data_IF_412015897830
#
_entry.id   IF_412015897830
#
_cell.length_a   1.000
_cell.length_b   1.000
_cell.length_c   1.000
_cell.angle_alpha   90.00
_cell.angle_beta   90.00
_cell.angle_gamma   90.00
#
_symmetry.space_group_name_H-M   'P 1'
#
loop_
_entity.id
_entity.type
_entity.pdbx_description
1 polymer ?
#
# COMPACT_ATOMS: atom_id res chain seq x y z
N UNK A 1 -21.90 33.18 -28.98
CA UNK A 1 -22.18 33.30 -27.55
C UNK A 1 -23.13 31.61 -27.52
N UNK A 2 -22.05 30.61 -26.94
CA UNK A 2 -22.58 29.20 -27.11
C UNK A 2 -21.98 28.49 -25.96
N UNK A 3 -22.72 28.44 -24.62
CA UNK A 3 -22.33 28.43 -23.41
C UNK A 3 -22.51 26.73 -23.10
N UNK A 4 -20.63 26.15 -23.23
CA UNK A 4 -20.95 24.71 -22.85
C UNK A 4 -21.84 24.29 -21.76
N UNK A 5 -22.87 23.74 -21.50
CA UNK A 5 -23.60 22.59 -20.55
C UNK A 5 -22.18 21.52 -20.49
N UNK A 6 -22.02 21.52 -19.37
CA UNK A 6 -21.31 19.77 -18.59
C UNK A 6 -22.38 19.61 -18.08
N UNK A 7 -22.91 18.00 -18.78
CA UNK A 7 -23.80 17.28 -18.12
C UNK A 7 -23.03 16.28 -16.78
N UNK A 8 -23.33 16.49 -15.72
CA UNK A 8 -23.60 15.74 -14.48
C UNK A 8 -24.18 14.48 -15.04
N UNK A 9 -23.15 13.39 -14.57
CA UNK A 9 -23.63 12.25 -14.72
C UNK A 9 -24.08 12.16 -13.23
N UNK A 10 -25.09 12.20 -12.99
CA UNK A 10 -26.12 11.67 -11.70
C UNK A 10 -25.65 10.51 -11.96
N UNK A 11 -25.35 10.49 -10.45
CA UNK A 11 -25.00 8.75 -9.42
C UNK A 11 -26.42 8.09 -9.45
N UNK A 12 -26.81 7.18 -10.11
CA UNK A 12 -27.52 6.18 -9.98
C UNK A 12 -28.16 6.01 -8.57
N UNK A 13 -29.71 6.09 -8.29
CA UNK A 13 -30.11 6.19 -6.99
C UNK A 13 -30.02 5.18 -5.94
N UNK A 14 -29.35 4.63 -4.87
CA UNK A 14 -29.53 3.77 -4.11
C UNK A 14 -29.88 2.78 -4.08
N UNK A 15 -29.83 1.64 -4.77
CA UNK A 15 -30.96 0.76 -4.53
C UNK A 15 -30.65 0.24 -2.84
N UNK A 16 -31.48 0.35 -2.04
CA UNK A 16 -32.03 -0.33 -0.59
C UNK A 16 -31.28 -1.63 -0.85
N UNK A 17 -31.01 -2.30 -0.23
CA UNK A 17 -30.23 -3.87 -0.77
C UNK A 17 -31.43 -4.20 0.78
N UNK A 18 -31.78 -5.41 0.72
CA UNK A 18 -32.35 -6.20 1.61
C UNK A 18 -31.27 -7.29 2.58
N UNK A 19 -30.41 -6.17 3.04
CA UNK A 19 -29.85 -7.20 4.38
C UNK A 19 -29.94 -7.94 5.14
N UNK A 20 -31.20 -8.42 5.30
CA UNK A 20 -31.52 -9.72 5.76
C UNK A 20 -31.87 -10.38 4.97
N UNK A 21 -31.87 -10.17 3.96
CA UNK A 21 -32.09 -11.27 2.61
C UNK A 21 -31.08 -11.79 2.20
N UNK A 22 -29.70 -10.78 2.28
CA UNK A 22 -28.02 -10.98 2.08
C UNK A 22 -27.50 -11.81 3.54
N UNK A 23 -27.58 -11.14 4.82
CA UNK A 23 -27.39 -12.05 5.72
C UNK A 23 -27.94 -13.74 5.80
N UNK A 24 -29.19 -13.80 5.57
CA UNK A 24 -29.56 -15.11 5.45
C UNK A 24 -28.77 -15.92 4.37
N UNK A 25 -28.36 -15.43 3.17
CA UNK A 25 -27.63 -16.11 1.75
C UNK A 25 -26.47 -16.46 2.71
N UNK A 26 -25.43 -15.44 2.96
CA UNK A 26 -24.32 -15.54 4.01
C UNK A 26 -23.86 -16.41 5.01
N UNK A 27 -25.10 -16.75 5.67
CA UNK A 27 -25.18 -17.92 6.83
C UNK A 27 -25.36 -19.07 6.18
N UNK A 28 -26.04 -18.85 4.97
CA UNK A 28 -26.09 -20.67 4.51
C UNK A 28 -24.64 -21.18 3.64
N UNK A 29 -23.37 -19.66 3.11
CA UNK A 29 -22.24 -20.23 2.44
C UNK A 29 -21.52 -20.04 3.56
N UNK A 30 -21.63 -20.02 4.70
CA UNK A 30 -20.45 -20.06 5.64
C UNK A 30 -19.20 -19.34 5.90
N UNK A 31 -20.11 -17.61 4.97
CA UNK A 31 -18.77 -16.59 5.04
C UNK A 31 -19.56 -15.83 6.19
N UNK A 32 -17.85 -15.50 6.98
CA UNK A 32 -17.51 -14.18 7.81
C UNK A 32 -18.13 -12.91 7.38
N UNK A 33 -19.50 -12.84 7.62
CA UNK A 33 -20.19 -11.60 7.52
C UNK A 33 -20.17 -9.93 8.50
N UNK A 34 -19.20 -10.25 9.28
CA UNK A 34 -18.45 -8.77 10.02
C UNK A 34 -17.23 -8.93 9.87
N UNK A 35 -16.86 -7.78 10.38
CA UNK A 35 -15.08 -7.43 10.53
C UNK A 35 -15.54 -6.37 11.81
N UNK A 36 -14.41 -6.67 12.71
CA UNK A 36 -13.97 -5.80 13.78
C UNK A 36 -13.15 -4.77 13.55
N UNK A 37 -13.43 -3.43 13.82
CA UNK A 37 -12.54 -2.66 13.30
C UNK A 37 -10.89 -2.60 14.16
N UNK A 38 -9.89 -2.37 14.16
CA UNK A 38 -8.86 -2.21 14.75
C UNK A 38 -8.62 -1.26 15.25
N UNK A 39 -9.14 -0.06 15.22
CA UNK A 39 -9.28 1.14 15.49
C UNK A 39 -10.64 1.31 16.42
N UNK A 40 -11.43 1.78 16.19
CA UNK A 40 -12.57 1.82 17.54
C UNK A 40 -13.38 0.22 18.20
N UNK A 41 -12.54 -0.90 17.15
CA UNK A 41 -13.44 -1.73 18.25
C UNK A 41 -14.57 -2.13 17.79
N UNK A 42 -15.30 -1.54 16.88
CA UNK A 42 -16.56 -1.81 16.34
C UNK A 42 -16.80 -3.18 15.68
N UNK A 43 -18.03 -3.73 15.65
CA UNK A 43 -18.30 -4.59 15.03
C UNK A 43 -19.30 -4.27 13.39
N UNK A 44 -18.81 -4.13 12.33
CA UNK A 44 -19.35 -3.50 10.98
C UNK A 44 -19.59 -4.96 10.13
N UNK A 45 -20.49 -4.31 9.53
CA UNK A 45 -20.74 -4.90 8.03
C UNK A 45 -19.43 -5.27 7.30
N UNK A 46 -18.83 -6.30 6.87
CA UNK A 46 -18.34 -5.96 5.84
C UNK A 46 -18.51 -5.57 4.60
N UNK A 47 -19.79 -5.64 3.82
CA UNK A 47 -20.24 -5.35 2.78
C UNK A 47 -20.43 -3.85 2.83
N UNK A 48 -20.67 -3.57 3.98
CA UNK A 48 -20.73 -2.12 3.98
C UNK A 48 -19.62 -1.59 4.09
N UNK A 49 -18.31 -1.73 4.58
CA UNK A 49 -16.96 -1.30 5.09
C UNK A 49 -16.17 -1.79 3.78
N UNK A 50 -16.90 -2.78 2.77
CA UNK A 50 -16.28 -2.66 0.75
C UNK A 50 -16.43 -1.46 0.46
N UNK A 51 -18.29 -1.50 0.69
CA UNK A 51 -18.75 -0.48 -0.30
C UNK A 51 -18.45 1.26 0.14
N UNK A 52 -17.90 1.36 1.00
CA UNK A 52 -17.20 2.57 1.73
C UNK A 52 -15.60 2.98 1.49
N UNK A 53 -15.30 1.73 0.44
CA UNK A 53 -13.77 1.49 -0.12
C UNK A 53 -12.95 1.27 1.14
N UNK A 54 -13.36 0.22 1.79
CA UNK A 54 -12.38 -0.56 3.13
C UNK A 54 -12.13 0.79 4.05
N UNK A 55 -13.43 1.81 4.51
CA UNK A 55 -12.78 2.61 5.59
C UNK A 55 -14.05 2.57 6.84
N UNK A 56 -14.02 2.18 7.63
CA UNK A 56 -14.54 2.02 8.82
C UNK A 56 -15.69 3.39 9.34
N UNK A 57 -17.12 2.98 8.59
CA UNK A 57 -17.92 4.09 9.22
C UNK A 57 -17.77 4.44 10.49
N UNK A 58 -17.63 4.19 11.33
CA UNK A 58 -17.64 5.10 12.87
C UNK A 58 -16.35 5.59 13.00
N UNK A 59 -14.71 5.40 12.90
CA UNK A 59 -14.25 5.78 12.92
C UNK A 59 -13.41 6.19 12.29
N UNK A 60 -13.66 6.25 10.84
CA UNK A 60 -13.08 6.58 9.30
C UNK A 60 -11.33 5.98 9.42
N UNK A 61 -11.31 4.78 10.06
CA UNK A 61 -9.92 3.77 10.21
C UNK A 61 -10.13 2.93 8.37
N UNK A 62 -8.94 3.25 8.02
CA UNK A 62 -8.80 2.59 6.72
C UNK A 62 -7.61 1.18 6.76
N UNK A 63 -9.04 0.39 6.55
CA UNK A 63 -8.44 -1.26 6.37
C UNK A 63 -7.71 -1.44 5.25
N UNK A 64 -6.61 -2.38 5.28
CA UNK A 64 -6.15 -2.95 4.50
C UNK A 64 -6.72 -3.34 2.81
N UNK A 65 -6.46 -2.63 1.88
CA UNK A 65 -6.95 -3.29 0.42
C UNK A 65 -6.05 -4.06 -0.17
N UNK A 66 -6.59 -5.22 -0.96
CA UNK A 66 -5.68 -5.67 -1.88
C UNK A 66 -5.11 -5.03 -2.89
N UNK A 67 -4.12 -5.58 -3.44
CA UNK A 67 -3.65 -4.79 -4.43
C UNK A 67 -5.01 -4.55 -6.23
N UNK A 68 -5.33 -5.04 -6.56
CA UNK A 68 -6.97 -4.96 -7.46
C UNK A 68 -7.77 -4.05 -6.72
N UNK A 69 -8.07 -3.88 -5.59
CA UNK A 69 -8.60 -3.10 -4.95
C UNK A 69 -7.71 -1.46 -5.08
N UNK A 70 -6.90 -1.27 -4.76
CA UNK A 70 -6.15 -0.34 -4.85
C UNK A 70 -5.85 0.08 -6.25
N UNK A 71 -5.34 -0.68 -7.09
CA UNK A 71 -5.01 -0.47 -8.87
C UNK A 71 -6.12 0.40 -9.21
N UNK A 72 -7.69 -0.29 -9.20
CA UNK A 72 -9.22 0.13 -9.10
C UNK A 72 -9.61 1.35 -8.61
N UNK A 73 -8.93 1.48 -8.05
CA UNK A 73 -9.41 2.90 -7.18
C UNK A 73 -8.10 3.97 -7.11
N UNK A 74 -7.26 3.91 -7.95
CA UNK A 74 -6.25 4.69 -8.07
C UNK A 74 -5.96 4.69 -9.55
N UNK A 75 -6.22 4.03 -10.88
CA UNK A 75 -5.52 4.05 -11.93
C UNK A 75 -6.82 4.41 -12.84
N UNK A 76 -7.23 4.86 -14.00
CA UNK A 76 -7.74 4.76 -15.08
C UNK A 76 -7.83 3.07 -14.89
N UNK A 77 -9.53 2.91 -15.71
CA UNK A 77 -9.94 1.44 -15.85
C UNK A 77 -9.01 0.73 -17.14
N UNK A 78 -8.34 -0.10 -16.65
CA UNK A 78 -7.62 -0.93 -17.72
C UNK A 78 -6.34 -0.60 -18.17
N UNK A 79 -6.21 0.66 -17.56
CA UNK A 79 -4.53 1.41 -17.85
C UNK A 79 -3.34 0.49 -17.12
N UNK A 80 -3.88 0.01 -16.12
CA UNK A 80 -2.37 -0.44 -15.21
C UNK A 80 -2.16 -2.05 -15.92
N UNK A 81 -0.78 -1.84 -15.92
CA UNK A 81 -0.19 -3.50 -16.77
C UNK A 81 1.09 -3.57 -16.14
N UNK A 82 0.87 -4.82 -14.95
CA UNK A 82 1.93 -5.78 -14.59
C UNK A 82 3.46 -5.80 -15.07
N UNK A 83 4.45 -5.44 -14.71
CA UNK A 83 5.90 -5.62 -15.01
C UNK A 83 6.60 -7.09 -14.44
N UNK A 84 7.76 -7.51 -14.62
CA UNK A 84 8.63 -7.90 -14.12
C UNK A 84 7.81 -9.47 -13.16
N UNK A 85 6.58 -9.99 -13.84
CA UNK A 85 5.61 -10.87 -13.46
C UNK A 85 6.70 -12.21 -13.03
N UNK A 86 7.57 -12.59 -13.84
CA UNK A 86 8.81 -14.19 -13.93
C UNK A 86 9.90 -14.23 -12.87
N UNK A 87 9.76 -13.16 -11.98
CA UNK A 87 10.45 -13.13 -10.83
C UNK A 87 9.99 -13.76 -9.71
N UNK A 88 10.88 -14.70 -9.42
CA UNK A 88 10.72 -15.53 -7.98
C UNK A 88 11.69 -15.57 -6.87
N UNK A 89 11.06 -15.37 -5.15
CA UNK A 89 12.14 -15.46 -4.19
C UNK A 89 12.66 -17.26 -4.69
N UNK A 90 14.09 -17.69 -4.00
CA UNK A 90 13.98 -18.58 -3.89
C UNK A 90 14.86 -18.67 -2.37
N UNK A 91 14.91 -19.95 -2.11
CA UNK A 91 15.24 -19.89 -0.28
C UNK A 91 16.89 -20.27 -0.41
N UNK A 92 17.95 -19.63 -0.60
CA UNK A 92 19.55 -19.86 -0.68
C UNK A 92 19.85 -20.03 0.83
N UNK A 93 18.98 -19.56 1.85
CA UNK A 93 19.62 -19.87 3.30
C UNK A 93 19.48 -20.84 4.12
N UNK A 94 18.33 -21.59 3.14
CA UNK A 94 17.54 -23.11 3.55
C UNK A 94 17.09 -22.73 5.05
N UNK A 95 16.21 -21.38 5.29
CA UNK A 95 16.00 -21.03 7.17
C UNK A 95 14.80 -21.96 7.15
N UNK A 96 15.07 -22.08 8.04
CA UNK A 96 14.04 -22.97 9.14
C UNK A 96 13.86 -22.15 10.41
N UNK A 97 13.04 -22.24 10.78
CA UNK A 97 12.45 -21.63 12.34
C UNK A 97 11.24 -22.62 12.71
N UNK A 98 10.01 -22.57 12.88
CA UNK A 98 9.03 -23.81 13.27
C UNK A 98 8.23 -24.58 11.62
N UNK A 99 8.82 -23.88 11.15
CA UNK A 99 8.69 -23.87 9.24
C UNK A 99 9.48 -23.88 8.71
N UNK A 100 9.91 -24.40 7.65
CA UNK A 100 10.76 -23.88 6.68
C UNK A 100 10.21 -22.74 5.35
N UNK A 101 11.25 -22.33 5.26
CA UNK A 101 11.33 -20.77 4.61
C UNK A 101 10.47 -21.28 3.07
N UNK A 102 10.52 -22.26 2.34
CA UNK A 102 10.26 -22.83 1.17
C UNK A 102 8.68 -23.39 1.52
N UNK A 103 8.14 -23.70 2.91
CA UNK A 103 7.53 -23.98 3.19
C UNK A 103 6.33 -22.89 3.78
N UNK A 104 6.55 -22.08 3.50
CA UNK A 104 5.87 -20.50 3.61
C UNK A 104 5.49 -19.80 2.70
N UNK A 105 6.42 -20.10 1.84
CA UNK A 105 6.43 -19.12 0.12
C UNK A 105 5.12 -20.45 -0.61
N UNK A 106 5.44 -21.54 -0.02
CA UNK A 106 4.28 -22.14 -1.15
C UNK A 106 2.48 -22.03 -0.07
N UNK A 107 2.55 -22.07 0.81
CA UNK A 107 1.18 -21.75 1.29
C UNK A 107 0.87 -20.14 1.00
N UNK A 108 1.49 -19.29 1.56
CA UNK A 108 1.42 -18.07 0.93
C UNK A 108 0.80 -17.90 -0.60
N UNK A 109 1.88 -18.21 -1.15
CA UNK A 109 1.25 -18.00 -2.84
C UNK A 109 0.09 -19.13 -3.23
N UNK A 110 -0.33 -20.28 -2.58
CA UNK A 110 -1.48 -20.68 -2.21
C UNK A 110 -2.87 -19.91 -2.14
N UNK A 111 -2.37 -19.68 -0.82
CA UNK A 111 -3.70 -18.62 0.12
C UNK A 111 -3.74 -17.02 -0.49
N UNK A 112 -2.79 -16.53 -0.84
CA UNK A 112 -2.85 -14.85 -1.34
C UNK A 112 -3.19 -14.87 -3.19
N UNK A 113 -2.66 -16.04 -3.48
CA UNK A 113 -2.78 -16.26 -5.16
C UNK A 113 -1.70 -15.41 -5.76
N UNK A 114 -0.58 -15.00 -5.13
CA UNK A 114 0.28 -13.80 -5.75
C UNK A 114 1.91 -14.50 -5.58
N UNK A 115 2.79 -14.24 -6.36
CA UNK A 115 3.85 -14.77 -6.29
C UNK A 115 5.07 -14.25 -5.46
N UNK A 116 4.57 -12.67 -4.98
CA UNK A 116 5.18 -12.22 -3.73
C UNK A 116 4.68 -11.08 -3.38
N UNK A 117 5.38 -10.02 -2.46
CA UNK A 117 4.77 -9.23 -1.65
C UNK A 117 4.30 -7.63 -2.63
N UNK A 118 4.94 -7.77 -4.14
CA UNK A 118 4.71 -6.40 -4.39
C UNK A 118 4.08 -6.59 -5.81
N UNK A 119 2.99 -6.12 -6.35
CA UNK A 119 2.83 -5.81 -7.95
C UNK A 119 3.56 -4.67 -7.95
N UNK A 120 4.29 -4.84 -9.11
CA UNK A 120 4.74 -3.15 -10.05
C UNK A 120 4.20 -3.19 -11.22
N UNK A 121 4.16 -2.01 -11.77
CA UNK A 121 3.23 -2.23 -13.23
C UNK A 121 3.59 -0.48 -13.56
N UNK A 122 2.89 -0.20 -14.87
CA UNK A 122 2.75 0.93 -15.11
C UNK A 122 1.43 1.30 -15.55
N UNK A 123 0.74 2.33 -15.33
CA UNK A 123 -0.94 2.82 -15.32
C UNK A 123 -1.12 4.43 -15.55
N UNK A 124 -2.15 4.31 -15.82
CA UNK A 124 -2.88 6.10 -15.75
C UNK A 124 -3.51 6.45 -15.11
N UNK A 125 -3.56 7.63 -14.50
CA UNK A 125 -3.88 9.00 -13.59
C UNK A 125 -4.95 9.50 -13.79
N UNK A 126 -5.88 9.84 -14.33
CA UNK A 126 -6.76 10.82 -15.31
C UNK A 126 -6.13 11.03 -16.30
N UNK A 127 -5.60 10.09 -17.40
CA UNK A 127 -4.87 10.07 -18.34
C UNK A 127 -2.49 10.23 -18.30
N UNK A 128 -2.39 10.79 -17.03
CA UNK A 128 -0.88 11.04 -16.94
C UNK A 128 -0.39 9.44 -16.23
N UNK A 129 0.36 8.85 -17.56
CA UNK A 129 1.72 7.67 -17.39
C UNK A 129 2.16 7.70 -15.69
N UNK A 130 2.09 6.91 -15.52
CA UNK A 130 3.21 6.67 -14.14
C UNK A 130 3.72 5.11 -13.75
N UNK A 131 4.74 4.97 -13.28
CA UNK A 131 5.32 3.70 -13.12
C UNK A 131 4.75 3.74 -10.83
N UNK A 132 4.24 2.53 -11.31
CA UNK A 132 3.64 2.34 -9.63
C UNK A 132 4.16 0.92 -9.26
N UNK A 133 4.51 0.48 -7.57
CA UNK A 133 4.73 -0.55 -6.80
C UNK A 133 3.70 -0.13 -6.00
N UNK A 134 2.81 -1.47 -5.78
CA UNK A 134 1.74 -1.99 -5.00
C UNK A 134 2.73 -2.80 -3.58
N UNK A 135 2.20 -2.73 -2.84
CA UNK A 135 2.74 -3.78 -1.43
C UNK A 135 1.75 -4.50 -1.37
N UNK A 136 1.88 -5.83 -1.42
CA UNK A 136 0.71 -6.71 -0.18
C UNK A 136 1.12 -7.16 0.47
N UNK A 137 0.60 -6.51 1.68
CA UNK A 137 0.58 -6.78 2.68
C UNK A 137 0.13 -8.45 3.68
N UNK A 138 -0.99 -9.38 2.62
CA UNK A 138 -1.06 -10.24 2.35
C UNK A 138 -0.30 -11.17 2.48
N UNK A 139 1.11 -11.04 1.87
CA UNK A 139 2.05 -12.08 1.28
C UNK A 139 3.13 -11.86 2.37
N UNK A 140 2.87 -12.43 3.02
CA UNK A 140 4.13 -12.36 4.59
C UNK A 140 4.46 -10.85 5.27
N UNK A 141 3.31 -10.24 5.33
CA UNK A 141 3.36 -8.85 6.10
C UNK A 141 4.03 -8.05 5.30
N UNK A 142 4.01 -8.37 3.87
CA UNK A 142 4.56 -6.98 3.00
C UNK A 142 6.03 -7.25 2.87
N UNK A 143 6.77 -8.16 3.30
CA UNK A 143 7.76 -8.37 3.96
C UNK A 143 9.39 -7.68 2.78
N UNK A 144 10.27 -7.17 3.16
CA UNK A 144 11.23 -6.82 1.71
C UNK A 144 11.89 -7.37 1.60
N UNK A 145 11.71 -8.86 0.41
CA UNK A 145 12.64 -10.05 0.10
C UNK A 145 13.46 -9.22 -0.89
N UNK A 146 14.50 -10.33 -1.17
CA UNK A 146 15.18 -10.27 -2.58
C UNK A 146 14.29 -9.92 -4.07
N UNK A 147 13.78 -10.81 -4.40
CA UNK A 147 12.02 -10.67 -5.34
C UNK A 147 11.57 -8.83 -5.18
N UNK A 148 11.36 -8.45 -3.90
CA UNK A 148 10.49 -7.30 -3.84
C UNK A 148 11.39 -5.78 -4.33
N UNK A 149 12.57 -6.04 -3.58
CA UNK A 149 13.82 -5.56 -3.84
C UNK A 149 14.52 -4.99 -5.16
N UNK A 150 14.39 -5.90 -6.01
CA UNK A 150 14.60 -6.52 -7.86
C UNK A 150 13.28 -5.94 -8.29
N UNK A 151 12.49 -6.28 -8.11
CA UNK A 151 11.49 -5.54 -8.88
C UNK A 151 11.16 -4.28 -8.56
N UNK A 152 11.24 -3.45 -7.56
CA UNK A 152 11.43 -2.23 -7.33
C UNK A 152 12.39 -1.67 -7.81
N UNK A 153 13.05 -1.59 -7.86
CA UNK A 153 14.95 -1.43 -8.40
C UNK A 153 14.76 -1.04 -9.82
N UNK A 154 14.24 -2.00 -10.82
CA UNK A 154 13.66 -2.15 -12.15
C UNK A 154 12.42 -1.07 -12.51
N UNK A 155 11.49 -1.26 -11.42
CA UNK A 155 10.52 0.09 -11.63
C UNK A 155 11.15 1.47 -11.63
N UNK A 156 11.95 1.70 -10.72
CA UNK A 156 12.34 2.57 -10.40
C UNK A 156 13.62 3.12 -11.85
N UNK A 157 14.38 2.19 -12.08
CA UNK A 157 15.11 2.83 -13.09
C UNK A 157 14.59 2.81 -14.58
N UNK A 158 13.39 1.72 -14.49
CA UNK A 158 12.87 2.47 -15.87
C UNK A 158 11.99 3.69 -15.97
N UNK A 159 11.44 4.34 -14.45
CA UNK A 159 10.99 5.58 -14.67
C UNK A 159 11.91 6.78 -14.97
N UNK A 160 12.88 6.32 -14.48
CA UNK A 160 14.22 6.98 -14.57
C UNK A 160 14.31 7.18 -16.07
N UNK A 161 14.72 6.08 -16.65
CA UNK A 161 14.85 5.70 -18.45
C UNK A 161 13.91 6.57 -19.10
N UNK A 162 12.65 6.26 -18.73
CA UNK A 162 11.29 6.83 -19.54
C UNK A 162 11.28 8.46 -19.15
N UNK A 163 11.61 9.07 -17.85
CA UNK A 163 10.89 9.92 -16.95
C UNK A 163 9.68 10.06 -16.88
N UNK A 164 8.92 9.04 -16.39
CA UNK A 164 8.18 8.98 -15.88
C UNK A 164 7.65 8.62 -14.81
N UNK A 165 7.10 9.75 -13.45
CA UNK A 165 6.88 9.23 -12.28
C UNK A 165 6.57 8.02 -11.54
N UNK A 166 7.13 8.02 -10.56
CA UNK A 166 7.47 7.07 -9.50
C UNK A 166 6.17 7.16 -8.11
N UNK A 167 5.22 6.28 -8.14
CA UNK A 167 4.55 6.30 -6.91
C UNK A 167 4.32 4.65 -6.39
N UNK A 168 4.81 4.50 -4.90
CA UNK A 168 5.04 3.39 -4.32
C UNK A 168 3.85 3.29 -3.57
N UNK A 169 2.96 2.64 -3.07
CA UNK A 169 1.95 2.13 -2.13
C UNK A 169 2.61 1.21 -1.06
N UNK A 170 3.63 1.98 -0.20
CA UNK A 170 3.38 0.91 1.07
C UNK A 170 2.52 -0.06 1.62
N UNK A 171 2.61 -0.67 2.42
CA UNK A 171 2.31 -1.55 3.43
C UNK A 171 3.30 -2.71 3.72
N UNK A 172 3.51 -2.83 5.01
CA UNK A 172 4.76 -4.00 5.11
C UNK A 172 4.96 -3.77 6.58
N UNK A 173 5.08 -4.86 6.93
CA UNK A 173 5.88 -5.23 8.37
C UNK A 173 7.51 -4.67 8.36
N UNK A 174 8.59 -4.99 7.35
CA UNK A 174 9.72 -4.66 7.04
C UNK A 174 10.38 -5.51 6.24
N UNK A 175 11.90 -6.10 6.83
CA UNK A 175 12.65 -6.41 6.12
C UNK A 175 12.17 -8.16 6.15
N UNK A 176 12.32 -8.91 5.40
CA UNK A 176 11.98 -10.71 5.40
C UNK A 176 13.29 -11.20 6.20
N UNK A 177 12.54 -11.74 7.11
CA UNK A 177 13.76 -12.05 8.10
C UNK A 177 14.21 -13.89 7.56
N UNK A 178 13.66 -14.50 6.86
CA UNK A 178 13.63 -15.18 6.34
C UNK A 178 15.14 -15.93 4.84
N UNK A 179 15.28 -14.23 4.39
CA UNK A 179 16.44 -14.06 3.84
C UNK A 179 17.26 -13.29 3.96
N UNK A 180 17.35 -13.21 5.57
CA UNK A 180 18.67 -12.66 6.26
C UNK A 180 19.31 -11.35 5.98
N UNK A 181 20.75 -11.54 5.78
CA UNK A 181 21.61 -10.23 5.31
C UNK A 181 21.14 -9.91 3.78
N UNK A 182 20.72 -10.85 2.86
CA UNK A 182 19.88 -10.08 1.50
C UNK A 182 19.12 -9.12 1.67
N UNK A 183 17.99 -9.74 2.45
CA UNK A 183 16.75 -8.60 2.65
C UNK A 183 17.13 -7.23 3.22
N UNK A 184 18.21 -7.19 3.73
CA UNK A 184 18.87 -5.61 4.64
C UNK A 184 19.49 -5.02 2.96
N UNK A 185 20.09 -6.27 2.73
CA UNK A 185 20.91 -5.49 0.94
C UNK A 185 19.94 -4.91 0.03
N UNK A 186 18.57 -5.33 0.05
CA UNK A 186 17.80 -4.89 -0.53
C UNK A 186 17.50 -3.13 0.17
N UNK A 187 17.60 -2.45 0.49
CA UNK A 187 17.40 -1.55 1.39
C UNK A 187 18.21 -0.44 0.60
N UNK A 188 19.80 -0.90 0.66
CA UNK A 188 21.19 0.36 -0.03
C UNK A 188 20.57 0.24 -1.87
N UNK A 189 20.07 -1.16 -2.18
CA UNK A 189 20.27 -1.11 -3.39
C UNK A 189 18.93 -0.33 -4.00
N UNK A 190 17.90 -0.22 -3.19
CA UNK A 190 16.23 0.31 -3.56
C UNK A 190 16.76 1.94 -3.25
N UNK A 191 17.32 2.15 -2.18
CA UNK A 191 17.70 3.89 -2.01
C UNK A 191 18.73 4.36 -3.37
N UNK A 192 19.83 3.28 -4.16
CA UNK A 192 20.60 3.73 -4.98
C UNK A 192 19.93 3.80 -5.93
N UNK A 193 18.97 3.31 -6.21
CA UNK A 193 17.74 3.51 -7.73
C UNK A 193 17.16 4.71 -7.39
N UNK A 194 16.39 4.49 -6.17
CA UNK A 194 15.86 6.25 -5.79
C UNK A 194 16.97 7.49 -5.99
N UNK A 195 18.11 7.26 -5.61
CA UNK A 195 19.21 8.13 -5.83
C UNK A 195 19.11 8.26 -7.32
N UNK A 196 19.64 7.33 -8.40
CA UNK A 196 19.46 8.01 -9.37
C UNK A 196 18.18 8.06 -10.19
N UNK A 197 17.18 7.85 -9.69
CA UNK A 197 15.68 8.25 -10.03
C UNK A 197 15.79 9.93 -9.90
N UNK A 198 16.22 10.27 -8.78
CA UNK A 198 16.39 11.76 -8.81
C UNK A 198 16.86 12.85 -9.25
N UNK A 199 18.51 11.40 -9.12
CA UNK A 199 19.22 12.42 -10.64
C UNK A 199 18.91 12.97 -11.72
N UNK A 200 17.70 12.35 -12.23
CA UNK A 200 17.01 12.39 -13.62
C UNK A 200 16.08 13.52 -13.45
N UNK A 201 15.47 13.93 -12.13
CA UNK A 201 14.63 15.00 -12.01
C UNK A 201 13.28 14.19 -12.52
N UNK A 202 13.24 12.72 -11.65
CA UNK A 202 12.20 12.08 -11.82
C UNK A 202 11.49 12.21 -10.92
N UNK A 203 9.81 12.64 -10.06
CA UNK A 203 9.18 12.26 -8.83
C UNK A 203 9.27 10.84 -8.67
N UNK A 204 9.78 10.78 -7.47
CA UNK A 204 9.05 9.63 -6.57
C UNK A 204 8.32 10.22 -5.56
N UNK A 205 6.87 10.07 -5.07
CA UNK A 205 5.94 9.90 -4.69
C UNK A 205 5.69 8.55 -3.90
N UNK A 206 5.68 8.48 -2.39
CA UNK A 206 4.83 7.58 -1.43
C UNK A 206 3.79 7.71 -0.68
N UNK A 207 2.98 6.73 -1.15
CA UNK A 207 1.87 6.67 -0.23
C UNK A 207 1.99 5.60 0.98
N UNK A 208 1.94 6.09 2.03
CA UNK A 208 1.69 5.38 3.14
C UNK A 208 0.76 4.81 3.78
N UNK A 209 0.55 3.49 3.78
CA UNK A 209 -0.54 2.67 4.55
C UNK A 209 -0.28 1.95 5.61
N UNK A 210 -1.62 1.51 6.16
CA UNK A 210 -1.40 0.50 7.75
C UNK A 210 -1.40 -0.92 7.30
N UNK A 211 -0.78 -1.58 7.88
CA UNK A 211 1.17 -0.74 8.55
C UNK A 211 2.25 -0.47 7.97
N UNK A 212 3.28 0.52 7.88
CA UNK A 212 4.40 0.84 7.13
C UNK A 212 5.56 0.75 7.66
N UNK A 213 6.30 -0.32 8.14
CA UNK A 213 7.31 -0.49 9.34
C UNK A 213 8.73 -0.67 8.72
N UNK A 214 9.63 -0.67 9.52
CA UNK A 214 10.76 -1.16 9.55
C UNK A 214 12.18 -0.95 7.95
N UNK A 215 12.12 -1.75 7.73
CA UNK A 215 13.50 -1.19 6.77
C UNK A 215 12.19 -1.38 5.46
N UNK A 216 11.49 -1.08 5.13
CA UNK A 216 10.67 -0.60 4.07
C UNK A 216 10.62 1.10 4.61
N UNK A 217 10.17 1.52 5.59
CA UNK A 217 9.99 2.63 6.08
C UNK A 217 11.59 3.71 5.73
N UNK A 218 12.25 2.76 6.31
CA UNK A 218 13.56 3.62 6.38
C UNK A 218 14.35 3.46 5.31
N UNK A 219 13.63 2.87 4.31
CA UNK A 219 15.07 2.60 2.76
C UNK A 219 13.76 3.26 1.33
N UNK A 220 12.44 2.69 1.36
CA UNK A 220 11.62 3.27 0.65
C UNK A 220 10.51 4.27 0.94
N UNK A 221 9.84 4.05 1.74
CA UNK A 221 8.59 4.91 2.74
C UNK A 221 9.12 6.26 2.44
N UNK A 222 10.25 6.97 3.31
CA UNK A 222 10.77 7.57 3.89
C UNK A 222 11.40 8.65 3.23
N UNK A 223 11.83 7.96 1.56
CA UNK A 223 12.28 8.79 0.81
C UNK A 223 11.80 9.41 -0.58
N UNK A 224 10.42 9.45 -0.23
CA UNK A 224 9.81 10.32 -1.01
C UNK A 224 9.74 11.71 -1.16
N UNK A 225 9.80 12.34 -2.61
CA UNK A 225 9.55 13.95 -2.50
C UNK A 225 8.45 14.23 -2.46
N UNK A 226 7.51 13.34 -2.41
CA UNK A 226 6.12 14.02 -1.44
C UNK A 226 5.85 12.60 -0.82
N UNK A 227 5.57 12.79 0.59
CA UNK A 227 5.47 11.61 1.59
C UNK A 227 3.76 11.32 1.94
N UNK A 228 3.01 10.92 1.41
CA UNK A 228 1.64 11.11 1.51
C UNK A 228 1.09 10.05 2.52
N UNK A 229 0.37 10.05 4.06
CA UNK A 229 -0.24 9.08 4.70
C UNK A 229 -1.67 9.04 4.20
N UNK A 230 -2.09 7.73 4.62
CA UNK A 230 -3.21 7.36 4.50
C UNK A 230 -3.65 7.37 5.77
N UNK A 231 -4.84 8.18 6.58
CA UNK A 231 -5.59 8.37 7.74
C UNK A 231 -5.31 7.24 8.76
N UNK A 232 -5.13 7.36 9.99
CA UNK A 232 -4.26 6.46 11.02
C UNK A 232 -3.77 5.43 10.33
N UNK A 233 -2.52 5.54 9.99
CA UNK A 233 -1.73 5.00 9.21
C UNK A 233 -0.83 4.36 10.05
N UNK A 234 -0.28 3.35 10.70
CA UNK A 234 0.97 3.05 11.30
C UNK A 234 2.28 3.21 10.59
N UNK A 235 3.27 4.39 11.15
CA UNK A 235 4.54 4.07 10.29
C UNK A 235 5.35 4.47 11.17
N UNK A 236 6.56 3.82 11.15
CA UNK A 236 7.37 3.89 12.12
C UNK A 236 8.78 2.71 11.44
N UNK A 237 9.72 2.85 12.10
CA UNK A 237 10.92 1.63 12.26
C UNK A 237 10.48 0.60 13.29
N UNK A 238 10.72 0.78 14.33
CA UNK A 238 10.11 -0.82 15.15
C UNK A 238 8.60 -0.37 15.55
N UNK A 239 8.08 -1.50 15.52
CA UNK A 239 6.27 -1.03 15.98
C UNK A 239 6.29 -1.03 17.76
N UNK A 240 5.09 -0.49 17.90
CA UNK A 240 5.01 0.39 19.11
C UNK A 240 5.36 -0.78 20.47
N UNK A 241 4.93 -1.74 20.09
CA UNK A 241 4.95 -2.78 21.26
C UNK A 241 6.22 -3.25 21.10
N UNK A 242 7.13 -3.10 20.20
CA UNK A 242 8.95 -2.79 20.20
C UNK A 242 9.37 -2.32 21.15
N UNK A 243 9.16 -1.29 20.83
CA UNK A 243 9.44 -0.32 21.62
C UNK A 243 9.16 0.08 23.05
N UNK A 244 7.46 -0.25 23.40
CA UNK A 244 7.41 -0.06 24.95
C UNK A 244 8.09 -1.40 25.77
N UNK A 245 7.96 -2.32 25.26
CA UNK A 245 9.16 -3.72 25.31
C UNK A 245 10.42 -3.20 25.73
N UNK A 246 11.11 -2.12 25.04
CA UNK A 246 12.19 -2.15 24.95
C UNK A 246 12.88 -1.26 25.78
N UNK A 247 12.26 0.25 25.75
CA UNK A 247 12.53 0.93 26.98
C UNK A 247 11.53 1.80 28.16
N UNK A 248 10.48 0.03 28.02
CA UNK A 248 9.28 0.32 29.79
C UNK A 248 8.91 1.35 29.64
N UNK A 249 8.90 2.55 28.93
CA UNK A 249 7.95 3.48 29.25
C UNK A 249 6.96 3.42 28.51
N UNK A 250 5.86 4.47 28.84
CA UNK A 250 4.39 4.79 27.92
C UNK A 250 4.77 5.56 26.30
N UNK A 251 4.06 5.20 25.49
CA UNK A 251 4.50 5.82 24.08
C UNK A 251 3.30 7.09 24.55
N UNK A 252 3.55 8.22 23.69
CA UNK A 252 2.98 9.16 23.29
C UNK A 252 1.08 9.05 22.87
N UNK A 253 0.36 9.73 23.16
CA UNK A 253 -0.90 9.42 22.29
C UNK A 253 -0.78 9.92 20.74
N UNK A 254 -1.07 8.53 20.08
CA UNK A 254 -1.18 8.75 18.40
C UNK A 254 0.06 8.38 18.15
N UNK A 255 0.98 8.14 18.39
CA UNK A 255 2.72 7.82 18.16
C UNK A 255 2.72 7.48 17.55
N UNK A 256 3.46 7.38 16.27
CA UNK A 256 3.77 6.28 14.82
C UNK A 256 2.28 6.19 14.33
N UNK A 257 1.38 7.08 14.62
CA UNK A 257 0.14 7.81 13.37
C UNK A 257 0.71 8.58 12.19
N UNK A 258 -0.08 8.18 11.14
CA UNK A 258 -0.27 9.47 10.08
C UNK A 258 0.13 10.78 10.60
N UNK A 259 -0.82 11.31 11.39
CA UNK A 259 -1.70 12.46 12.10
C UNK A 259 0.14 12.93 12.91
N UNK A 260 0.46 11.88 14.05
CA UNK A 260 1.74 12.41 14.86
C UNK A 260 2.73 12.76 13.66
N UNK A 261 2.65 11.93 12.94
CA UNK A 261 4.18 12.16 12.03
C UNK A 261 3.73 13.21 10.90
N UNK A 262 2.86 13.98 10.91
CA UNK A 262 2.51 14.64 9.65
C UNK A 262 2.77 15.87 11.07
N UNK A 263 2.52 16.26 12.14
CA UNK A 263 3.13 17.22 13.07
C UNK A 263 4.07 17.40 13.43
N UNK A 264 4.84 16.27 13.13
CA UNK A 264 6.13 15.96 13.33
C UNK A 264 7.07 16.51 11.80
N UNK A 265 6.32 17.03 11.03
CA UNK A 265 6.99 17.39 9.98
C UNK A 265 7.74 15.64 8.76
N UNK A 266 7.48 14.78 9.36
CA UNK A 266 7.58 13.52 8.45
C UNK A 266 6.98 13.15 7.66
N UNK A 267 5.79 13.35 7.18
CA UNK A 267 5.43 13.70 6.08
C UNK A 267 4.69 15.19 5.63
N UNK A 268 4.40 15.12 4.21
CA UNK A 268 3.91 15.86 3.62
C UNK A 268 2.56 16.35 3.61
N UNK A 269 1.98 15.19 3.62
CA UNK A 269 0.58 15.24 3.66
C UNK A 269 -0.39 14.16 4.35
N UNK A 270 -1.72 14.32 4.91
CA UNK A 270 -2.57 13.02 5.09
C UNK A 270 -3.78 13.50 4.20
N UNK A 271 -3.85 11.99 3.57
CA UNK A 271 -4.88 11.86 2.01
C UNK A 271 -6.19 10.93 2.45
N UNK A 272 -6.75 11.41 2.60
CA UNK A 272 -8.11 10.12 2.39
C UNK A 272 -8.45 9.36 1.48
N UNK A 273 -8.27 7.92 1.39
CA UNK A 273 -8.42 7.12 0.39
C UNK A 273 -9.50 7.42 -0.41
N UNK A 274 -10.77 7.90 -0.17
CA UNK A 274 -11.54 8.31 -1.46
C UNK A 274 -10.90 9.63 -2.54
N UNK A 275 -10.07 10.37 -2.38
CA UNK A 275 -9.57 11.47 -2.36
C UNK A 275 -8.10 11.85 -3.09
N UNK A 276 -7.27 10.37 -3.03
CA UNK A 276 -6.49 9.93 -3.59
C UNK A 276 -5.88 10.11 -4.87
N UNK A 277 -6.91 9.75 -5.52
CA UNK A 277 -6.73 9.58 -7.28
C UNK A 277 -6.39 10.89 -7.44
N UNK A 278 -7.91 11.83 -7.19
CA UNK A 278 -7.46 13.35 -7.22
C UNK A 278 -6.43 14.34 -7.16
N UNK A 279 -5.93 14.00 -5.90
CA UNK A 279 -4.52 14.35 -5.21
C UNK A 279 -3.49 13.98 -5.86
N UNK A 280 -3.10 12.68 -6.51
CA UNK A 280 -2.29 12.53 -6.97
C UNK A 280 -2.14 13.36 -8.67
N UNK A 281 -3.12 13.19 -8.88
CA UNK A 281 -3.48 13.41 -10.06
C UNK A 281 -2.51 15.24 -10.34
N UNK A 282 -3.34 15.77 -9.02
CA UNK A 282 -2.87 17.44 -9.02
C UNK A 282 -1.61 17.49 -8.35
N UNK A 283 -0.81 17.08 -7.77
CA UNK A 283 0.39 16.91 -7.68
C UNK A 283 1.39 16.35 -8.85
N UNK A 284 1.10 15.42 -9.70
CA UNK A 284 1.36 15.06 -10.86
C UNK A 284 1.58 16.61 -12.00
N UNK A 285 0.35 17.03 -12.19
CA UNK A 285 0.16 17.84 -13.37
C UNK A 285 0.87 19.26 -12.80
N UNK A 286 1.11 19.56 -11.70
CA UNK A 286 2.06 20.45 -11.31
C UNK A 286 3.77 19.90 -10.89
N UNK A 287 3.74 18.72 -11.01
CA UNK A 287 5.47 18.94 -10.87
C UNK A 287 6.08 18.78 -12.81
N UNK A 288 4.51 18.54 -13.29
CA UNK A 288 5.09 18.42 -15.09
C UNK A 288 4.74 19.70 -15.42
N UNK A 289 4.57 21.32 -14.89
CA UNK A 289 4.75 22.13 -15.08
C UNK A 289 6.08 22.65 -15.10
#
# INVERSE_FOLDING_TARGET
MGLFKKKHKELKPYKEIDIQKEIRKAEKEGENLWVKCNSCQELLYKKEVERNLNICLKCSYHFPLTVEKRINLTFDEGSFVELFTGIEPVDFLAFNDTKSYKTRLIETKETTKKSEAIVCGKGQINGTEVMSAIFDFAFMGGSLGSVVGEKLTRLIEEGARRRVPVIVFCASGGARMQEGIISLMQMSKVSGAIYRLKSHEVPYITVLTDPTLGGVSASIAMLGDIIIGEPKAMIGFAGPRVIKETIKEELPEGFQQAEYLLEHGMLDMIVPRKELKERLYNLLSLIAA
#
